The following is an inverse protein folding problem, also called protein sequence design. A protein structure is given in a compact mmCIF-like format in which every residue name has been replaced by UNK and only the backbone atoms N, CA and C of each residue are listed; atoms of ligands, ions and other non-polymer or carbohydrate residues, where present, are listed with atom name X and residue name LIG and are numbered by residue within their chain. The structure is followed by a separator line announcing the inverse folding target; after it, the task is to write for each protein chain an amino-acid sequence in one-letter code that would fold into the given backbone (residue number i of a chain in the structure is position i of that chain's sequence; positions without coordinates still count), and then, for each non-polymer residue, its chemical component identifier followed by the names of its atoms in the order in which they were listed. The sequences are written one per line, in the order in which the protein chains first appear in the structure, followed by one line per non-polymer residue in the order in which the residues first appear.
data_IF_421201432128
#
_entry.id   IF_421201432128
#
_cell.length_a   1.000
_cell.length_b   1.000
_cell.length_c   1.000
_cell.angle_alpha   90.00
_cell.angle_beta   90.00
_cell.angle_gamma   90.00
#
_symmetry.space_group_name_H-M   'P 1'
#
loop_
_entity.id
_entity.type
_entity.pdbx_description
1 polymer ?
#
# COMPACT_ATOMS: atom_id res chain seq x y z
N UNK A 1 1.86 16.56 -4.64
CA UNK A 1 1.52 15.54 -5.55
C UNK A 1 2.95 14.72 -5.16
N UNK A 2 3.51 13.61 -5.02
CA UNK A 2 4.74 13.30 -5.37
C UNK A 2 5.50 13.15 -6.10
N UNK A 3 6.58 13.23 -6.26
CA UNK A 3 8.08 13.10 -7.64
C UNK A 3 7.89 11.72 -7.22
N UNK A 4 7.96 11.03 -9.18
CA UNK A 4 8.38 9.76 -9.59
C UNK A 4 9.74 9.34 -8.81
N UNK A 5 10.36 10.10 -8.24
CA UNK A 5 11.77 9.66 -7.04
C UNK A 5 11.12 8.99 -6.15
N UNK A 6 10.26 9.77 -5.30
CA UNK A 6 9.56 9.93 -3.91
C UNK A 6 8.71 8.44 -4.01
N UNK A 7 7.90 8.34 -5.28
CA UNK A 7 7.08 6.69 -5.21
C UNK A 7 8.16 5.64 -5.71
N UNK A 8 9.21 6.16 -6.51
CA UNK A 8 9.88 4.56 -6.50
C UNK A 8 10.76 3.87 -5.33
N UNK A 9 11.17 5.16 -4.65
CA UNK A 9 11.78 4.95 -3.38
C UNK A 9 10.77 4.37 -2.03
N UNK A 10 9.65 4.98 -2.18
CA UNK A 10 8.18 4.57 -1.50
C UNK A 10 7.73 2.66 -1.72
N UNK A 11 7.75 2.52 -3.10
CA UNK A 11 7.60 1.33 -3.74
C UNK A 11 9.06 0.15 -3.57
N UNK A 12 9.88 0.78 -3.49
CA UNK A 12 11.17 -0.10 -2.89
C UNK A 12 11.20 -0.32 -1.45
N UNK A 13 10.40 0.39 -0.74
CA UNK A 13 10.04 0.23 0.47
C UNK A 13 8.95 -0.54 1.41
N UNK A 14 8.20 -0.57 -0.02
CA UNK A 14 6.61 -1.37 0.42
C UNK A 14 7.11 -2.83 0.01
N UNK A 15 8.24 -3.03 -1.15
CA UNK A 15 8.73 -4.36 -1.61
C UNK A 15 9.51 -5.26 -0.24
N UNK A 16 10.30 -4.42 0.58
CA UNK A 16 11.04 -4.56 1.59
C UNK A 16 9.77 -5.36 2.47
N UNK A 17 8.75 -4.26 2.80
CA UNK A 17 7.69 -4.96 3.66
C UNK A 17 6.99 -6.41 3.49
N UNK A 18 7.19 -6.32 2.26
CA UNK A 18 6.20 -7.53 1.24
C UNK A 18 7.47 -8.98 1.52
N UNK A 19 8.51 -8.55 1.66
CA UNK A 19 9.88 -9.38 1.93
C UNK A 19 9.54 -9.97 3.14
N UNK A 20 9.06 -9.34 4.03
CA UNK A 20 9.07 -10.24 5.60
C UNK A 20 8.16 -11.35 5.14
N UNK A 21 9.32 -12.27 5.90
CA UNK A 21 8.43 -13.77 6.20
C UNK A 21 7.06 -13.76 6.63
N UNK A 22 6.87 -12.78 7.78
CA UNK A 22 5.88 -12.70 8.73
C UNK A 22 4.48 -12.40 7.58
N UNK A 23 4.44 -11.53 6.92
CA UNK A 23 3.54 -11.16 5.65
C UNK A 23 3.02 -12.13 5.43
N UNK A 24 3.26 -13.58 5.09
CA UNK A 24 2.80 -14.80 4.87
C UNK A 24 1.49 -15.49 5.93
N UNK A 25 1.64 -15.14 6.80
CA UNK A 25 0.73 -15.68 7.55
C UNK A 25 -0.53 -15.19 7.66
N UNK A 26 -1.49 -15.86 7.69
CA UNK A 26 -3.05 -15.52 7.57
C UNK A 26 -3.63 -14.47 7.95
N UNK A 27 -2.68 -14.13 9.43
CA UNK A 27 -3.35 -12.49 10.11
C UNK A 27 -2.99 -11.58 9.13
N UNK A 28 -1.93 -11.34 8.99
CA UNK A 28 -1.13 -10.41 7.76
C UNK A 28 -1.61 -10.71 6.17
N UNK A 29 -2.51 -11.24 5.72
CA UNK A 29 -3.31 -11.57 4.43
C UNK A 29 -3.93 -10.23 3.79
N UNK A 30 -4.73 -9.30 4.64
CA UNK A 30 -5.02 -7.82 4.87
C UNK A 30 -4.32 -6.90 4.34
N UNK A 31 -3.32 -7.36 4.91
CA UNK A 31 -1.74 -6.36 5.11
C UNK A 31 -1.08 -6.36 3.78
N UNK A 32 -1.24 -7.74 3.31
CA UNK A 32 -0.28 -8.44 1.97
C UNK A 32 -1.24 -7.81 0.56
N UNK A 33 -2.36 -7.92 0.72
CA UNK A 33 -3.13 -7.42 0.03
C UNK A 33 -3.08 -5.78 -0.34
N UNK A 34 -3.75 -5.39 0.42
CA UNK A 34 -3.02 -3.36 0.63
C UNK A 34 -2.25 -3.21 0.08
N UNK A 35 -0.92 -3.93 0.66
CA UNK A 35 0.63 -3.36 -0.51
C UNK A 35 1.04 -4.14 -1.38
N UNK A 36 0.24 -5.14 -1.94
CA UNK A 36 0.23 -5.69 -3.31
C UNK A 36 -0.20 -4.83 -4.11
N UNK A 37 -1.44 -4.37 -3.76
CA UNK A 37 -2.13 -2.97 -4.54
C UNK A 37 -1.65 -1.64 -4.24
N UNK A 38 -1.00 -1.19 -2.95
CA UNK A 38 0.06 -0.34 -3.12
C UNK A 38 0.38 -0.09 -4.13
N UNK A 39 1.68 -0.90 -4.75
CA UNK A 39 2.60 -0.70 -5.88
C UNK A 39 2.18 -0.42 -6.75
N UNK A 40 1.09 -1.33 -6.91
CA UNK A 40 0.09 -1.24 -8.72
C UNK A 40 -0.34 0.40 -8.95
N UNK A 41 -1.20 0.82 -7.50
CA UNK A 41 -1.65 2.51 -7.66
C UNK A 41 -0.21 3.17 -8.18
N UNK A 42 0.87 2.56 -7.28
CA UNK A 42 1.97 4.01 -7.01
C UNK A 42 2.88 3.63 -8.82
N UNK A 43 2.98 2.55 -9.02
CA UNK A 43 3.25 2.07 -10.59
C UNK A 43 2.75 2.93 -11.46
N UNK A 44 1.01 2.65 -11.66
CA UNK A 44 0.32 3.30 -12.48
C UNK A 44 0.10 4.65 -12.34
N UNK A 45 0.52 5.56 -11.16
CA UNK A 45 0.45 6.60 -10.73
C UNK A 45 -1.56 7.09 -10.36
N UNK A 46 -2.06 5.99 -10.13
CA UNK A 46 -3.66 5.75 -9.89
C UNK A 46 -4.23 6.53 -8.83
N UNK A 47 -5.03 8.05 -9.26
CA UNK A 47 -4.95 9.32 -8.05
C UNK A 47 -6.85 8.94 -7.51
N UNK A 48 -7.47 7.93 -8.39
CA UNK A 48 -8.82 8.16 -7.74
C UNK A 48 -9.08 6.51 -7.25
N UNK A 49 -9.86 6.12 -6.39
CA UNK A 49 -10.40 5.12 -5.70
C UNK A 49 -11.01 4.04 -6.53
N UNK A 50 -11.85 5.07 -7.65
CA UNK A 50 -12.27 4.32 -8.62
C UNK A 50 -11.89 2.83 -9.85
N UNK A 51 -11.09 4.50 -10.45
CA UNK A 51 -9.67 3.80 -11.06
C UNK A 51 -8.75 3.00 -10.48
N UNK A 52 -8.77 2.64 -9.41
CA UNK A 52 -7.79 1.96 -8.53
C UNK A 52 -8.35 0.56 -8.54
N UNK A 53 -10.39 0.77 -8.75
CA UNK A 53 -11.02 -0.70 -8.13
C UNK A 53 -10.70 -0.94 -6.47
N UNK A 54 -10.84 -0.29 -5.83
CA UNK A 54 -10.55 -0.29 -4.45
C UNK A 54 -11.69 -1.38 -4.23
N UNK A 55 -12.82 -1.63 -4.43
CA UNK A 55 -14.00 -2.20 -4.03
C UNK A 55 -14.00 -3.77 -4.57
N UNK A 56 -12.91 -3.94 -5.40
CA UNK A 56 -12.12 -5.44 -5.54
C UNK A 56 -11.77 -6.04 -4.61
N UNK A 57 -10.51 -5.63 -4.17
CA UNK A 57 -10.07 -5.64 -2.67
C UNK A 57 -10.85 -6.74 -1.80
N UNK A 58 -10.51 -7.75 -1.13
CA UNK A 58 -11.75 -8.63 -0.01
C UNK A 58 -11.64 -7.72 1.37
N UNK A 59 -10.66 -7.66 1.53
CA UNK A 59 -10.42 -6.82 3.05
C UNK A 59 -10.91 -5.44 2.95
N UNK A 60 -11.12 -5.02 4.17
CA UNK A 60 -11.65 -3.54 4.74
C UNK A 60 -10.15 -2.70 4.99
N UNK A 61 -9.12 -4.05 5.29
CA UNK A 61 -7.80 -3.71 5.41
C UNK A 61 -6.93 -3.17 4.65
N UNK A 62 -7.10 -4.25 3.53
CA UNK A 62 -6.38 -3.62 2.51
C UNK A 62 -7.06 -2.86 1.33
N UNK A 63 -8.32 -2.62 1.44
CA UNK A 63 -8.71 -1.39 0.96
C UNK A 63 -8.54 -0.07 1.67
N UNK A 64 -8.35 0.07 3.32
CA UNK A 64 -7.51 1.39 3.62
C UNK A 64 -6.04 1.56 3.15
N UNK A 65 -5.03 0.55 3.37
CA UNK A 65 -3.86 1.03 2.78
C UNK A 65 -3.63 1.44 1.61
N UNK A 66 -4.55 0.56 0.83
CA UNK A 66 -4.83 0.54 -0.88
C UNK A 66 -5.05 2.47 -0.89
N UNK A 67 -6.01 3.02 -0.01
CA UNK A 67 -6.71 4.10 -0.36
C UNK A 67 -5.11 5.15 0.21
N UNK A 68 -4.54 4.70 1.40
CA UNK A 68 -3.62 5.54 1.81
C UNK A 68 -1.82 5.47 0.92
N UNK A 69 -2.23 4.79 -0.47
CA UNK A 69 -1.36 5.02 -1.40
C UNK A 69 -1.66 5.84 -2.17
N UNK A 70 -2.67 6.49 -2.21
CA UNK A 70 -3.60 7.46 -3.20
C UNK A 70 -3.24 8.47 -2.53
N UNK A 71 -3.48 8.67 -1.04
CA UNK A 71 -3.16 9.91 -0.45
C UNK A 71 -1.93 10.30 -0.57
N UNK A 72 -0.92 9.21 -0.54
CA UNK A 72 0.20 9.59 -0.83
C UNK A 72 0.87 9.46 -2.14
N UNK A 73 0.23 9.69 -2.77
CA UNK A 73 0.52 10.00 -4.53
C UNK A 73 0.19 11.69 -4.00
N UNK A 74 -0.96 11.90 -3.79
CA UNK A 74 -1.33 13.50 -3.75
C UNK A 74 -0.66 14.07 -2.54
N UNK A 75 -0.06 13.14 -1.62
CA UNK A 75 0.32 14.53 -0.43
C UNK A 75 0.15 14.71 0.66
N UNK A 76 -1.28 13.76 0.40
CA UNK A 76 -2.01 13.95 1.50
C UNK A 76 -1.54 13.29 3.02
N UNK A 77 -0.83 12.43 2.72
CA UNK A 77 -0.32 11.67 3.47
C UNK A 77 1.65 11.15 3.35
N UNK A 78 1.82 10.83 4.41
CA UNK A 78 3.44 11.22 4.78
C UNK A 78 3.84 9.52 4.08
N UNK A 79 4.97 9.47 3.73
CA UNK A 79 5.14 7.65 3.70
C UNK A 79 5.51 7.06 4.74
N UNK A 80 5.81 7.90 5.72
CA UNK A 80 5.53 6.37 7.59
C UNK A 80 4.39 6.11 8.07
N UNK A 81 3.16 6.91 6.92
CA UNK A 81 1.58 6.50 7.53
C UNK A 81 1.47 5.18 6.74
N UNK A 82 1.87 5.09 5.31
CA UNK A 82 1.44 4.70 4.41
C UNK A 82 2.24 2.98 5.12
N UNK A 83 3.74 3.14 5.60
CA UNK A 83 4.65 2.10 5.59
C UNK A 83 4.49 1.55 7.56
N UNK A 84 3.77 2.23 8.16
CA UNK A 84 3.26 2.40 9.61
C UNK A 84 2.17 1.24 9.52
N UNK A 85 1.78 0.63 8.91
CA UNK A 85 1.03 -0.52 8.97
C UNK A 85 1.36 -1.80 9.64
N UNK A 86 0.83 -2.33 10.83
CA UNK A 86 1.96 -3.31 11.61
C UNK A 86 2.00 -4.63 10.98
N UNK A 87 3.19 -5.48 10.56
CA UNK A 87 3.17 -6.74 10.56
C UNK A 87 3.15 -7.68 11.23
N UNK A 88 1.87 -8.22 11.79
CA UNK A 88 2.04 -9.62 13.02
C UNK A 88 2.85 -10.89 13.20
N UNK A 89 3.06 -10.87 14.35
CA UNK A 89 4.03 -11.66 14.68
C UNK A 89 2.87 -13.22 14.97
N UNK A 90 1.66 -12.99 15.15
CA UNK A 90 0.62 -13.91 15.65
C UNK A 90 -0.84 -12.95 15.96
#
# INVERSE_FOLDING_TARGET
MRTKKEIQETTSKIEERLADIRINRFVNAPVKEGYLKSIEILKDLQTDITRAKLEELKTVQGRAIAALAIDYIMGECTQSVLLGVPIKDR
#
